data_IF_944266460973
#
_entry.id   IF_944266460973
#
_cell.length_a   1.000
_cell.length_b   1.000
_cell.length_c   1.000
_cell.angle_alpha   90.00
_cell.angle_beta   90.00
_cell.angle_gamma   90.00
#
_symmetry.space_group_name_H-M   'P 1'
#
loop_
_entity.id
_entity.type
_entity.pdbx_description
1 polymer ?
#
# COMPACT_ATOMS: atom_id res chain seq x y z
N UNK A 1 -10.61 -11.40 9.19
CA UNK A 1 -9.06 -11.17 9.47
C UNK A 1 -8.77 -11.41 11.20
N UNK A 2 -9.33 -10.79 12.14
CA UNK A 2 -9.09 -10.52 13.57
C UNK A 2 -9.89 -12.29 14.05
N UNK A 3 -11.13 -12.65 13.53
CA UNK A 3 -11.83 -13.48 14.49
C UNK A 3 -11.52 -14.93 13.77
N UNK A 4 -10.89 -15.10 12.89
CA UNK A 4 -10.44 -15.87 11.92
C UNK A 4 -9.02 -16.22 12.57
N UNK A 5 -7.88 -15.76 12.61
CA UNK A 5 -6.76 -15.67 13.17
C UNK A 5 -6.45 -15.93 14.59
N UNK A 6 -7.88 -15.98 15.26
CA UNK A 6 -7.92 -16.08 16.78
C UNK A 6 -6.38 -14.94 17.67
N UNK A 7 -6.66 -13.51 17.11
CA UNK A 7 -5.81 -12.48 17.60
C UNK A 7 -5.96 -12.45 19.11
N UNK A 8 -4.68 -12.15 20.28
CA UNK A 8 -5.00 -11.59 21.43
C UNK A 8 -4.91 -10.15 21.26
N UNK A 9 -5.42 -9.03 22.42
CA UNK A 9 -5.49 -8.12 22.64
C UNK A 9 -4.17 -7.46 21.99
N UNK A 10 -3.14 -7.69 21.84
CA UNK A 10 -1.68 -6.93 21.31
C UNK A 10 -1.53 -7.48 20.36
N UNK A 11 -1.40 -7.96 19.86
CA UNK A 11 -1.67 -9.07 18.30
C UNK A 11 -3.15 -7.61 17.31
N UNK A 12 -3.88 -7.62 17.80
CA UNK A 12 -5.04 -6.31 17.63
C UNK A 12 -4.65 -5.35 17.37
N UNK A 13 -4.12 -4.48 18.58
CA UNK A 13 -3.40 -3.41 18.49
C UNK A 13 -2.34 -2.94 17.41
N UNK A 14 -1.25 -4.15 17.22
CA UNK A 14 -0.33 -4.03 16.75
C UNK A 14 -0.82 -4.08 14.88
N UNK A 15 -2.05 -5.17 14.67
CA UNK A 15 -2.47 -5.36 13.21
C UNK A 15 -3.03 -4.29 12.93
N UNK A 16 -3.92 -3.61 14.06
CA UNK A 16 -4.81 -2.04 13.47
C UNK A 16 -3.79 -0.55 13.40
N UNK A 17 -2.86 -0.80 14.16
CA UNK A 17 -1.32 0.04 13.60
C UNK A 17 -1.28 0.05 12.20
N UNK A 18 -1.16 -1.40 12.15
CA UNK A 18 -0.54 -1.60 10.45
C UNK A 18 -0.95 -1.08 9.29
N UNK A 19 -2.68 -1.68 9.89
CA UNK A 19 -3.44 -1.42 8.32
C UNK A 19 -3.97 0.19 8.45
N UNK A 20 -3.38 0.79 9.58
CA UNK A 20 -3.25 2.35 9.60
C UNK A 20 -2.07 2.79 8.33
N UNK A 21 -1.37 2.64 9.20
CA UNK A 21 -0.11 2.94 8.10
C UNK A 21 -0.51 2.16 6.59
N UNK A 22 -0.84 1.39 6.45
CA UNK A 22 -1.58 0.99 4.64
C UNK A 22 -2.40 1.96 4.20
N UNK A 23 -3.41 2.33 5.34
CA UNK A 23 -4.26 3.45 4.60
C UNK A 23 -3.82 4.51 4.42
N UNK A 24 -2.70 4.95 5.36
CA UNK A 24 -2.16 6.34 5.10
C UNK A 24 -1.50 6.25 4.04
N UNK A 25 -0.79 5.31 3.73
CA UNK A 25 -0.11 5.25 2.41
C UNK A 25 -0.69 5.33 1.24
N UNK A 26 -1.91 4.26 1.48
CA UNK A 26 -3.00 4.30 0.25
C UNK A 26 -3.78 6.38 -0.43
N UNK A 27 -3.67 6.89 0.95
CA UNK A 27 -4.17 8.03 0.30
C UNK A 27 -3.19 8.84 0.17
N UNK A 28 -2.21 8.90 0.66
CA UNK A 28 -1.30 9.68 0.11
C UNK A 28 -0.93 9.27 -1.62
N UNK A 29 -0.71 7.84 -2.07
CA UNK A 29 -0.73 7.66 -3.34
C UNK A 29 -2.20 8.45 -3.85
N UNK A 30 -3.31 8.37 -3.56
CA UNK A 30 -4.22 9.46 -4.41
C UNK A 30 -4.16 10.66 -4.38
N UNK A 31 -3.46 11.05 -3.55
CA UNK A 31 -3.20 12.58 -3.85
C UNK A 31 -1.68 12.87 -4.82
N UNK A 32 -1.09 12.17 -4.63
CA UNK A 32 0.02 11.95 -6.09
C UNK A 32 -0.08 11.90 -6.92
N UNK A 33 -1.41 10.81 -7.67
CA UNK A 33 -2.05 10.41 -8.73
C UNK A 33 -2.96 11.83 -8.97
N UNK A 34 -3.38 12.61 -7.63
CA UNK A 34 -4.08 14.06 -8.44
C UNK A 34 -2.88 14.93 -8.70
N UNK A 35 -1.98 15.18 -8.04
CA UNK A 35 -0.91 15.74 -8.59
C UNK A 35 -0.15 15.57 -9.81
N UNK A 36 0.04 14.02 -10.31
CA UNK A 36 0.80 13.61 -11.63
C UNK A 36 -0.15 14.32 -12.18
N UNK A 37 -1.66 14.14 -12.59
CA UNK A 37 -2.60 14.76 -13.61
C UNK A 37 -2.38 16.24 -13.43
N UNK A 38 -2.53 16.75 -12.78
CA UNK A 38 -2.57 18.76 -12.49
C UNK A 38 -1.13 18.64 -13.41
N UNK A 39 0.09 18.09 -12.85
CA UNK A 39 1.07 18.48 -13.44
C UNK A 39 1.55 17.71 -15.16
N UNK A 40 0.70 16.85 -15.24
CA UNK A 40 0.25 16.45 -17.07
C UNK A 40 -0.08 17.72 -17.50
N UNK A 41 -1.77 18.01 -16.76
CA UNK A 41 -2.49 18.61 -17.66
C UNK A 41 -1.47 20.04 -17.87
N UNK A 42 -0.94 20.57 -17.00
CA UNK A 42 -0.06 22.14 -17.15
C UNK A 42 1.18 21.72 -18.13
N UNK A 43 1.57 20.31 -18.49
CA UNK A 43 2.41 20.40 -19.20
C UNK A 43 2.16 20.09 -20.74
N UNK A 44 0.71 19.92 -20.87
CA UNK A 44 -0.02 19.96 -22.26
C UNK A 44 -0.81 20.95 -22.55
N UNK A 45 -0.57 22.31 -21.68
CA UNK A 45 -1.39 23.43 -21.96
C UNK A 45 0.29 24.45 -22.36
N UNK A 46 0.99 24.09 -22.70
CA UNK A 46 2.13 24.76 -23.09
C UNK A 46 2.23 24.59 -24.52
N UNK A 47 2.67 25.96 -25.69
CA UNK A 47 2.92 25.85 -26.89
C UNK A 47 3.86 25.10 -27.89
N UNK A 48 4.83 24.19 -26.90
CA UNK A 48 5.49 22.95 -27.31
C UNK A 48 5.45 21.87 -26.26
N UNK A 49 5.50 21.03 -27.04
CA UNK A 49 5.52 19.27 -25.65
C UNK A 49 6.70 19.30 -25.63
N UNK A 50 6.97 19.09 -23.43
CA UNK A 50 8.00 19.05 -22.93
C UNK A 50 7.77 17.69 -22.49
N UNK A 51 8.34 16.90 -23.00
CA UNK A 51 8.51 15.40 -22.62
C UNK A 51 9.06 14.84 -21.85
N UNK A 52 10.18 15.83 -20.87
CA UNK A 52 10.82 16.10 -19.78
C UNK A 52 10.14 16.37 -18.50
N UNK A 53 8.41 17.10 -18.70
CA UNK A 53 7.80 17.54 -18.02
C UNK A 53 6.79 16.38 -17.36
N UNK A 54 6.22 16.02 -18.67
CA UNK A 54 5.47 14.84 -18.52
C UNK A 54 6.32 13.64 -18.06
N UNK A 55 7.52 12.99 -17.86
CA UNK A 55 8.04 11.93 -17.93
C UNK A 55 8.18 12.52 -15.90
N UNK A 56 8.42 13.46 -15.77
CA UNK A 56 8.32 13.69 -14.17
C UNK A 56 7.52 13.51 -13.60
N UNK A 57 5.98 13.91 -14.17
CA UNK A 57 4.75 13.91 -13.99
C UNK A 57 4.22 12.49 -13.62
N UNK A 58 4.58 11.68 -14.38
CA UNK A 58 4.74 9.66 -14.54
C UNK A 58 5.55 9.52 -13.48
N UNK A 59 6.63 9.81 -13.17
CA UNK A 59 7.64 9.58 -12.20
C UNK A 59 6.78 9.12 -10.85
N UNK A 60 6.14 10.56 -10.53
CA UNK A 60 5.51 10.74 -9.66
C UNK A 60 4.63 8.96 -8.91
N UNK A 61 3.95 8.95 -10.25
CA UNK A 61 2.74 7.27 -10.28
C UNK A 61 3.47 6.26 -9.57
N UNK A 62 4.94 5.90 -10.52
CA UNK A 62 5.64 4.86 -10.03
C UNK A 62 6.57 4.98 -8.97
N UNK A 63 6.89 6.28 -8.55
CA UNK A 63 7.33 5.95 -7.20
C UNK A 63 6.42 6.00 -6.31
N UNK A 64 4.91 6.60 -5.90
CA UNK A 64 4.44 6.33 -5.39
C UNK A 64 4.07 4.82 -5.28
N UNK A 65 3.81 4.10 -6.56
CA UNK A 65 3.66 2.60 -6.47
C UNK A 65 4.78 2.01 -5.57
N UNK A 66 5.80 2.05 -6.23
CA UNK A 66 7.18 1.28 -5.44
C UNK A 66 6.91 1.79 -3.59
N UNK A 67 6.29 2.82 -2.86
CA UNK A 67 6.46 3.64 -1.85
C UNK A 67 4.93 2.62 -1.03
N UNK A 68 4.57 1.96 -2.38
CA UNK A 68 3.12 1.36 -1.67
C UNK A 68 3.18 -0.13 -1.74
N UNK A 69 3.82 -0.45 -2.35
CA UNK A 69 4.71 -1.55 -2.45
C UNK A 69 5.38 -2.12 -1.30
N UNK A 70 6.36 -0.96 -1.22
CA UNK A 70 7.55 -1.52 0.44
C UNK A 70 6.36 -1.34 1.67
N UNK A 71 5.61 -0.82 1.92
CA UNK A 71 4.54 -0.79 2.74
C UNK A 71 3.55 -1.67 2.97
N UNK A 72 3.21 -2.54 1.92
CA UNK A 72 2.96 -3.97 2.15
C UNK A 72 3.88 -4.74 2.33
N UNK A 73 4.97 -4.79 2.36
CA UNK A 73 6.10 -5.95 2.33
C UNK A 73 6.06 -5.63 4.01
N UNK A 74 6.85 -4.46 4.45
CA UNK A 74 6.82 -4.33 5.74
C UNK A 74 5.55 -4.42 6.70
N UNK A 75 3.87 -4.04 5.93
CA UNK A 75 3.13 -4.70 6.60
C UNK A 75 3.06 -6.48 7.08
N UNK A 76 3.70 -7.11 5.54
CA UNK A 76 3.06 -8.53 5.83
C UNK A 76 4.90 -9.43 6.63
N UNK A 77 5.41 -8.37 6.73
CA UNK A 77 6.61 -8.92 7.43
C UNK A 77 6.51 -8.72 9.33
N UNK A 78 5.80 -7.25 9.57
CA UNK A 78 5.28 -6.97 10.73
C UNK A 78 3.88 -8.25 11.17
N UNK A 79 3.02 -8.13 10.32
CA UNK A 79 1.98 -9.50 10.56
C UNK A 79 2.69 -10.91 10.85
N UNK A 80 3.42 -11.61 9.96
CA UNK A 80 3.91 -12.95 9.77
C UNK A 80 4.70 -12.70 11.66
N UNK A 81 5.57 -11.52 11.77
CA UNK A 81 6.32 -11.79 12.99
C UNK A 81 5.44 -11.66 14.10
N UNK A 82 4.19 -11.16 14.20
CA UNK A 82 3.99 -11.29 15.72
C UNK A 82 2.47 -12.14 16.06
N UNK A 83 2.03 -12.93 14.62
CA UNK A 83 1.96 -14.06 14.36
C UNK A 83 2.75 -15.78 14.83
N UNK A 84 1.99 -16.16 15.89
CA UNK A 84 2.55 -17.36 16.22
C UNK A 84 2.67 -18.64 14.68
N UNK A 85 2.97 -19.73 15.13
CA UNK A 85 3.24 -21.03 13.75
C UNK A 85 1.80 -21.09 13.18
N UNK A 86 0.88 -21.56 14.55
CA UNK A 86 -0.45 -21.96 14.04
C UNK A 86 -1.19 -20.77 13.01
N UNK A 87 -1.49 -19.55 13.92
CA UNK A 87 -1.59 -18.33 13.28
C UNK A 87 -0.91 -17.98 11.87
N UNK A 88 -0.06 -18.16 11.87
CA UNK A 88 0.66 -18.07 10.27
C UNK A 88 0.04 -19.40 9.19
N UNK A 89 0.06 -20.53 10.00
CA UNK A 89 -0.83 -21.25 8.74
C UNK A 89 -1.84 -20.99 8.43
N UNK A 90 -2.64 -20.70 9.44
CA UNK A 90 -4.24 -20.07 8.90
C UNK A 90 -3.92 -18.92 8.13
N UNK A 91 -3.55 -17.81 8.64
CA UNK A 91 -3.00 -16.95 7.34
C UNK A 91 -2.99 -17.17 5.93
N UNK A 92 -1.61 -18.18 5.77
CA UNK A 92 -1.55 -18.62 4.84
C UNK A 92 -2.38 -19.56 3.88
N UNK A 93 -3.12 -20.40 4.79
CA UNK A 93 -4.75 -20.45 4.12
C UNK A 93 -5.57 -19.94 3.34
N UNK A 94 -5.66 -18.74 4.24
CA UNK A 94 -6.62 -17.60 4.03
C UNK A 94 -6.53 -16.68 2.79
N UNK A 95 -4.89 -16.72 2.77
CA UNK A 95 -4.64 -16.11 1.29
C UNK A 95 -5.03 -16.76 -0.30
N UNK A 96 -4.08 -18.32 0.50
CA UNK A 96 -4.42 -18.90 -0.95
C UNK A 96 -5.93 -19.42 -1.55
N UNK A 97 -6.64 -19.37 -0.40
CA UNK A 97 -8.16 -19.40 -0.74
C UNK A 97 -8.89 -18.19 -1.55
N UNK A 98 -8.29 -16.83 -1.23
CA UNK A 98 -8.48 -15.87 -1.59
C UNK A 98 -9.82 -14.94 -0.50
N UNK A 99 -10.23 -15.73 0.58
CA UNK A 99 -10.71 -15.43 1.94
C UNK A 99 -9.99 -14.14 2.53
N UNK A 100 -8.81 -13.75 2.23
CA UNK A 100 -8.07 -12.44 2.37
C UNK A 100 -7.35 -11.92 1.14
N UNK A 101 -7.63 -10.87 0.93
CA UNK A 101 -6.88 -9.84 -0.22
C UNK A 101 -6.07 -8.94 0.83
N UNK A 102 -5.11 -8.51 -0.23
CA UNK A 102 -4.10 -7.80 0.17
C UNK A 102 -3.65 -6.67 -0.46
#
# INVERSE_FOLDING_TARGET
MTYQLDLDEDQISQLAGILNRLKTERSQAAVDWERSIADIAAAMDTDNFDSNAVEEALKIRVDSAKRMRNEVLEALKKTHQMLNAQQRSTLAYLLRSGQLSI
#
